data_IF_292946324527
#
_entry.id   IF_292946324527
#
_cell.length_a   1.000
_cell.length_b   1.000
_cell.length_c   1.000
_cell.angle_alpha   90.00
_cell.angle_beta   90.00
_cell.angle_gamma   90.00
#
_symmetry.space_group_name_H-M   'P 1'
#
loop_
_entity.id
_entity.type
_entity.pdbx_description
1 polymer ?
#
# COMPACT_ATOMS: atom_id res chain seq x y z
N UNK A 1 -16.64 -14.85 -0.36
CA UNK A 1 -16.41 -13.36 -1.28
C UNK A 1 -15.99 -13.25 -0.47
N UNK A 2 -14.72 -12.63 -0.88
CA UNK A 2 -14.25 -11.70 0.24
C UNK A 2 -14.24 -10.37 -0.26
N UNK A 3 -14.17 -9.11 0.78
CA UNK A 3 -14.83 -8.00 1.13
C UNK A 3 -13.67 -7.91 1.41
N UNK A 4 -12.78 -6.22 0.79
CA UNK A 4 -12.11 -5.65 1.18
C UNK A 4 -11.90 -3.83 1.54
N UNK A 5 -11.92 -3.52 2.60
CA UNK A 5 -11.41 -2.00 2.70
C UNK A 5 -10.34 -1.93 1.79
N UNK A 6 -10.67 -0.51 0.92
CA UNK A 6 -9.70 0.66 0.26
C UNK A 6 -9.37 1.57 1.68
N UNK A 7 -7.84 1.46 1.50
CA UNK A 7 -7.29 2.65 2.97
C UNK A 7 -7.12 3.98 2.59
N UNK A 8 -7.49 4.59 1.40
CA UNK A 8 -6.93 5.81 1.14
C UNK A 8 -7.67 7.05 1.40
N UNK A 9 -8.90 6.52 2.28
CA UNK A 9 -10.03 7.51 2.88
C UNK A 9 -9.58 7.64 4.24
N UNK A 10 -8.35 6.93 4.84
CA UNK A 10 -8.16 7.00 6.38
C UNK A 10 -6.50 6.86 6.50
N UNK A 11 -5.64 7.24 5.00
CA UNK A 11 -4.07 7.22 4.81
C UNK A 11 -3.28 8.16 5.85
N UNK A 12 -4.04 8.99 6.77
CA UNK A 12 -3.45 9.99 7.49
C UNK A 12 -3.62 9.21 8.88
N UNK A 13 -3.85 8.13 9.41
CA UNK A 13 -4.35 7.44 10.64
C UNK A 13 -2.86 6.89 10.96
N UNK A 14 -1.95 6.80 9.96
CA UNK A 14 -0.63 5.96 10.31
C UNK A 14 -0.77 4.72 9.98
N UNK A 15 0.34 3.82 9.45
CA UNK A 15 -0.12 2.02 9.40
C UNK A 15 -0.60 1.33 10.24
N UNK A 16 -0.32 1.59 11.20
CA UNK A 16 -0.58 0.61 12.53
C UNK A 16 -2.20 1.20 13.02
N UNK A 17 -2.93 2.57 13.42
CA UNK A 17 -4.25 2.91 14.03
C UNK A 17 -4.98 2.43 12.31
N UNK A 18 -4.64 2.59 11.31
CA UNK A 18 -5.15 2.02 10.14
C UNK A 18 -5.35 0.57 9.84
N UNK A 19 -4.84 -0.35 10.61
CA UNK A 19 -5.04 -1.91 10.68
C UNK A 19 -6.31 -1.84 11.69
N UNK A 20 -5.70 -1.32 12.53
CA UNK A 20 -6.93 -1.35 14.09
C UNK A 20 -8.19 -1.03 13.67
N UNK A 21 -8.31 0.18 12.42
CA UNK A 21 -9.47 0.92 12.21
C UNK A 21 -10.44 -0.25 11.31
N UNK A 22 -9.88 -0.55 10.24
CA UNK A 22 -9.86 -1.67 9.40
C UNK A 22 -10.85 -3.02 10.20
N UNK A 23 -10.13 -3.61 11.33
CA UNK A 23 -10.36 -4.67 11.98
C UNK A 23 -11.35 -4.10 13.22
N UNK A 24 -11.67 -2.97 13.73
CA UNK A 24 -12.82 -2.36 14.45
C UNK A 24 -14.07 -2.50 13.54
N UNK A 25 -13.82 -2.28 12.29
CA UNK A 25 -15.19 -1.58 11.05
C UNK A 25 -15.37 -3.18 10.68
N UNK A 26 -14.65 -4.33 11.34
CA UNK A 26 -15.51 -5.77 10.99
C UNK A 26 -14.96 -6.53 9.50
N UNK A 27 -13.76 -5.41 8.83
CA UNK A 27 -13.57 -5.83 7.83
C UNK A 27 -12.06 -7.10 7.92
N UNK A 28 -12.21 -8.19 7.53
CA UNK A 28 -11.19 -8.88 7.34
C UNK A 28 -9.96 -8.86 6.35
N UNK A 29 -9.74 -7.78 4.99
CA UNK A 29 -8.62 -7.65 4.38
C UNK A 29 -9.06 -6.44 3.68
N UNK A 30 -7.70 -6.02 3.66
CA UNK A 30 -7.01 -4.40 3.09
C UNK A 30 -6.89 -4.80 1.42
N UNK A 31 -7.70 -3.83 0.74
CA UNK A 31 -6.71 -3.36 -0.34
C UNK A 31 -5.97 -2.35 -0.19
N UNK A 32 -4.81 -2.59 -0.23
CA UNK A 32 -3.85 -1.59 0.23
C UNK A 32 -3.76 -0.47 -1.08
N UNK A 33 -4.19 0.77 -0.92
CA UNK A 33 -3.35 1.56 -1.64
C UNK A 33 -2.55 3.06 -1.36
N UNK A 34 -2.25 3.82 -2.04
CA UNK A 34 -1.37 4.35 -1.65
C UNK A 34 -1.18 5.10 -0.37
N UNK A 35 -0.01 4.91 0.34
CA UNK A 35 0.16 5.18 1.77
C UNK A 35 1.18 6.62 1.86
N UNK A 36 1.18 7.20 2.84
CA UNK A 36 2.41 7.72 2.78
C UNK A 36 3.51 7.75 3.38
N UNK A 37 3.55 6.29 4.05
CA UNK A 37 4.25 5.94 4.97
C UNK A 37 5.24 4.10 4.22
N UNK A 38 4.36 4.22 2.86
CA UNK A 38 4.72 2.87 1.90
C UNK A 38 4.78 3.24 0.20
N UNK A 39 3.86 3.31 0.13
CA UNK A 39 3.97 3.57 -1.44
C UNK A 39 2.66 4.36 -1.92
N UNK A 40 3.98 5.80 -1.92
CA UNK A 40 3.41 7.32 -1.62
C UNK A 40 3.00 7.43 -3.29
N UNK A 41 1.54 8.00 -3.79
CA UNK A 41 1.10 8.31 -5.29
C UNK A 41 2.31 8.91 -6.51
N UNK A 42 2.48 8.24 -7.24
CA UNK A 42 3.42 8.93 -8.57
C UNK A 42 5.29 8.84 -7.83
N UNK A 43 5.18 8.46 -6.44
CA UNK A 43 6.57 8.44 -5.87
C UNK A 43 6.80 6.90 -5.84
N UNK A 44 8.65 7.07 -5.84
CA UNK A 44 8.82 5.63 -5.64
C UNK A 44 8.73 5.29 -4.34
N UNK A 45 8.42 4.01 -3.90
CA UNK A 45 7.99 3.10 -2.38
C UNK A 45 9.16 3.78 -1.72
N UNK A 46 8.89 3.66 -0.44
CA UNK A 46 9.47 4.86 0.87
C UNK A 46 9.23 3.76 2.16
N UNK A 47 9.07 2.32 2.16
CA UNK A 47 8.41 2.00 3.11
C UNK A 47 9.95 1.56 3.97
N UNK A 48 9.84 2.14 5.07
CA UNK A 48 11.41 1.85 5.90
C UNK A 48 10.76 0.14 6.17
N UNK A 49 12.28 -0.53 6.97
CA UNK A 49 12.35 -1.57 7.99
C UNK A 49 11.11 -1.37 8.82
N UNK A 50 11.30 -0.74 9.29
CA UNK A 50 10.57 -0.10 10.63
C UNK A 50 9.22 -0.57 10.50
N UNK A 51 8.63 0.62 9.76
CA UNK A 51 7.26 0.70 8.98
C UNK A 51 6.65 -0.23 8.40
N UNK A 52 7.40 -1.15 8.11
CA UNK A 52 7.17 -2.98 7.35
C UNK A 52 7.39 -3.90 8.69
N UNK A 53 7.76 -3.76 9.42
CA UNK A 53 7.82 -4.48 10.43
C UNK A 53 6.70 -3.51 11.42
N UNK A 54 5.78 -2.87 11.69
CA UNK A 54 4.73 -2.56 12.17
C UNK A 54 3.80 -3.00 11.79
N UNK A 55 4.05 -2.71 10.52
CA UNK A 55 2.48 -2.81 9.22
C UNK A 55 2.27 -4.49 9.89
N UNK A 56 3.05 -5.24 9.59
CA UNK A 56 3.37 -6.49 9.75
C UNK A 56 2.89 -7.11 11.26
N UNK A 57 3.19 -6.42 12.19
CA UNK A 57 3.01 -6.79 13.19
C UNK A 57 1.03 -6.53 13.46
N UNK A 58 0.59 -5.19 13.50
CA UNK A 58 -0.64 -5.02 13.25
C UNK A 58 -1.52 -5.97 12.73
N UNK A 59 -1.33 -6.29 11.56
CA UNK A 59 -1.66 -7.35 10.48
C UNK A 59 -1.60 -8.48 11.04
N UNK A 60 -0.93 -9.14 11.83
CA UNK A 60 -0.95 -10.44 13.18
C UNK A 60 -1.73 -10.18 14.14
N UNK A 61 -1.54 -9.45 14.96
CA UNK A 61 -2.46 -8.73 15.81
C UNK A 61 -4.14 -8.69 15.59
N UNK A 62 -4.19 -8.23 14.73
CA UNK A 62 -5.89 -8.20 14.52
C UNK A 62 -6.08 -9.20 13.47
N UNK A 63 -5.26 -9.96 13.11
CA UNK A 63 -5.92 -11.18 11.64
C UNK A 63 -6.29 -10.21 10.87
N UNK A 64 -6.21 -9.19 10.23
CA UNK A 64 -6.74 -8.65 8.84
C UNK A 64 -5.52 -9.20 7.82
N UNK A 65 -5.26 -9.34 6.58
CA UNK A 65 -4.79 -9.43 5.67
C UNK A 65 -5.10 -8.48 4.53
N UNK A 66 -3.67 -8.38 4.05
CA UNK A 66 -3.82 -7.76 2.68
C UNK A 66 -4.20 -8.96 1.63
N UNK A 67 -5.27 -8.49 1.23
CA UNK A 67 -6.02 -9.17 -0.22
C UNK A 67 -5.35 -8.55 -1.88
N UNK A 68 -4.96 -7.21 -2.06
CA UNK A 68 -4.42 -6.62 -3.41
C UNK A 68 -3.53 -5.49 -2.79
N UNK A 69 -2.99 -4.85 -3.77
CA UNK A 69 -1.90 -3.59 -3.22
C UNK A 69 -1.80 -2.82 -5.25
N UNK A 70 -2.28 -1.73 -5.08
CA UNK A 70 -2.39 -0.80 -5.90
C UNK A 70 -0.85 -0.36 -6.11
N UNK A 71 -0.33 0.39 -6.79
CA UNK A 71 0.19 0.91 -7.54
C UNK A 71 0.08 1.31 -8.58
N UNK A 72 -0.01 3.49 -8.40
CA UNK A 72 -0.64 4.38 -9.23
C UNK A 72 0.54 5.03 -9.96
N UNK A 73 1.08 4.96 -11.27
CA UNK A 73 2.15 5.61 -12.09
C UNK A 73 1.55 6.11 -12.95
N UNK A 74 2.60 7.09 -13.83
CA UNK A 74 2.24 8.05 -14.95
C UNK A 74 2.33 7.13 -16.10
N UNK A 75 2.35 5.58 -16.25
CA UNK A 75 3.15 4.94 -17.53
C UNK A 75 1.99 4.73 -18.55
N UNK A 76 1.07 5.73 -18.64
CA UNK A 76 -0.30 6.06 -19.85
C UNK A 76 -0.13 7.12 -20.08
N UNK A 77 1.04 7.91 -19.04
CA UNK A 77 1.07 9.66 -19.53
C UNK A 77 1.49 9.89 -21.43
N UNK A 78 1.19 10.83 -21.85
CA UNK A 78 1.73 11.49 -23.19
C UNK A 78 3.70 11.69 -23.01
N UNK A 79 4.33 11.58 -21.84
CA UNK A 79 5.91 12.10 -21.70
C UNK A 79 6.59 10.76 -21.61
N UNK A 80 7.94 10.20 -22.71
CA UNK A 80 7.98 9.07 -22.72
C UNK A 80 8.64 9.24 -21.54
N UNK A 81 8.98 9.87 -21.25
CA UNK A 81 10.94 9.84 -20.27
C UNK A 81 9.91 9.77 -18.94
N UNK A 82 8.95 10.36 -18.35
CA UNK A 82 8.09 9.89 -17.55
C UNK A 82 7.36 8.48 -17.11
N UNK A 83 6.79 8.23 -18.66
CA UNK A 83 6.57 6.81 -18.81
C UNK A 83 7.39 5.62 -18.26
N UNK A 84 8.43 5.64 -19.49
CA UNK A 84 9.67 4.63 -18.84
C UNK A 84 9.99 5.20 -17.63
N UNK A 85 10.30 6.41 -16.93
CA UNK A 85 10.42 6.52 -15.27
C UNK A 85 9.57 5.47 -14.98
N UNK A 86 8.07 5.62 -14.64
CA UNK A 86 6.78 4.60 -13.80
C UNK A 86 7.16 3.53 -14.29
N UNK A 87 7.26 2.49 -15.57
CA UNK A 87 7.63 1.40 -15.65
C UNK A 87 8.84 0.98 -14.87
N UNK A 88 10.25 1.37 -15.03
CA UNK A 88 11.06 1.00 -14.29
C UNK A 88 10.80 0.94 -12.50
N UNK A 89 10.13 2.24 -11.88
CA UNK A 89 9.26 2.31 -10.55
C UNK A 89 8.61 0.93 -10.01
N UNK A 90 7.57 0.78 -11.06
CA UNK A 90 6.95 -0.49 -10.88
C UNK A 90 7.75 -1.87 -11.22
N UNK A 91 8.61 -2.03 -11.97
CA UNK A 91 9.25 -3.13 -11.54
C UNK A 91 10.46 -3.29 -10.29
N UNK A 92 10.68 -1.94 -9.87
CA UNK A 92 11.36 -2.13 -8.42
C UNK A 92 10.66 -2.97 -7.39
N UNK A 93 9.38 -1.97 -7.35
CA UNK A 93 8.40 -2.25 -6.85
C UNK A 93 7.89 -3.74 -6.58
N UNK A 94 7.84 -4.50 -7.29
CA UNK A 94 7.78 -6.14 -7.80
C UNK A 94 8.61 -6.95 -7.19
N UNK A 95 10.07 -6.26 -7.49
CA UNK A 95 11.09 -7.10 -7.17
C UNK A 95 11.12 -6.58 -5.67
N UNK A 96 10.59 -6.12 -4.78
CA UNK A 96 10.42 -5.71 -3.19
C UNK A 96 9.64 -6.32 -2.61
N UNK A 97 8.92 -6.93 -3.64
CA UNK A 97 7.48 -7.77 -3.15
C UNK A 97 7.85 -9.00 -2.38
N UNK A 98 8.93 -10.07 -2.19
CA UNK A 98 9.55 -10.90 -1.39
C UNK A 98 9.64 -10.58 -0.35
#
# INVERSE_FOLDING_TARGET
MKIAFDVDVIKDLGVTRMVHQVAEWGYKYIEQSPHPQINPFYKHPRASREIMAEYKQALRDTGVEISSFICVYRWSGPDELRRQAAVKKLETADRNRG
#
